data_IF_209115524457
#
_entry.id   IF_209115524457
#
_cell.length_a   1.000
_cell.length_b   1.000
_cell.length_c   1.000
_cell.angle_alpha   90.00
_cell.angle_beta   90.00
_cell.angle_gamma   90.00
#
_symmetry.space_group_name_H-M   'P 1'
#
loop_
_entity.id
_entity.type
_entity.pdbx_description
1 polymer ?
#
# COMPACT_ATOMS: atom_id res chain seq x y z
N UNK A 1 5.35 -6.30 15.04
CA UNK A 1 5.60 -5.46 14.39
C UNK A 1 4.76 -4.02 15.16
N UNK A 2 5.68 -3.31 15.64
CA UNK A 2 4.62 -2.24 16.16
C UNK A 2 3.83 -1.35 14.80
N UNK A 3 2.06 -1.06 15.59
CA UNK A 3 1.36 -0.36 14.68
C UNK A 3 1.35 1.35 14.60
N UNK A 4 1.56 1.50 13.76
CA UNK A 4 1.62 3.17 13.05
C UNK A 4 0.70 3.32 12.56
N UNK A 5 0.15 4.95 13.20
CA UNK A 5 -0.85 5.70 12.32
C UNK A 5 -0.01 6.53 11.17
N UNK A 6 -0.59 7.43 10.50
CA UNK A 6 0.30 8.55 9.83
C UNK A 6 -1.47 8.78 8.99
N UNK A 7 -0.94 10.10 8.86
CA UNK A 7 -1.62 11.02 7.99
C UNK A 7 -0.87 11.86 6.60
N UNK A 8 -1.52 11.69 5.28
CA UNK A 8 -0.47 11.81 4.75
C UNK A 8 -1.19 11.53 3.05
N UNK A 9 -0.59 12.11 2.30
CA UNK A 9 -1.22 12.93 0.82
C UNK A 9 -0.78 11.19 -0.13
N UNK A 10 -1.67 11.36 -0.96
CA UNK A 10 -1.04 10.05 -2.06
C UNK A 10 -0.69 11.09 -3.31
N UNK A 11 1.22 10.60 -2.88
CA UNK A 11 1.75 11.19 -4.25
C UNK A 11 1.32 10.58 -5.90
N UNK A 12 0.77 9.68 -5.80
CA UNK A 12 0.25 8.73 -7.05
C UNK A 12 -1.39 7.80 -6.87
N UNK A 13 -2.03 7.66 -7.84
CA UNK A 13 -3.31 6.88 -8.13
C UNK A 13 -2.62 5.24 -7.38
N UNK A 14 -3.36 4.20 -6.81
CA UNK A 14 -3.37 3.08 -6.29
C UNK A 14 -3.27 1.97 -7.71
N UNK A 15 -1.99 1.23 -7.53
CA UNK A 15 -2.15 0.32 -8.92
C UNK A 15 -3.06 -0.70 -8.13
N UNK A 16 -3.85 -1.41 -8.15
CA UNK A 16 -4.54 -2.60 -8.50
C UNK A 16 -3.78 -3.72 -9.18
N UNK A 17 -3.17 -4.68 -8.53
CA UNK A 17 -2.54 -6.11 -9.53
C UNK A 17 -3.25 -7.19 -8.49
N UNK A 18 -3.29 -8.10 -9.32
CA UNK A 18 -3.49 -9.41 -8.95
C UNK A 18 -3.04 -10.32 -8.78
N UNK A 19 -2.47 -10.88 -7.72
CA UNK A 19 -1.41 -11.62 -7.07
C UNK A 19 -1.13 -12.94 -7.99
N UNK A 20 -2.06 -13.37 -9.12
CA UNK A 20 -1.78 -14.55 -9.60
C UNK A 20 -0.55 -14.24 -10.89
N UNK A 21 -0.81 -13.28 -11.37
CA UNK A 21 -0.52 -12.77 -12.45
C UNK A 21 0.43 -12.04 -13.03
N UNK A 22 1.79 -11.41 -12.15
CA UNK A 22 2.79 -10.98 -12.60
C UNK A 22 4.08 -11.98 -12.95
N UNK A 23 3.99 -12.48 -14.01
CA UNK A 23 4.84 -12.24 -15.40
C UNK A 23 4.21 -11.96 -16.62
N UNK A 24 5.62 -11.26 -17.09
CA UNK A 24 5.84 -11.02 -18.10
C UNK A 24 5.66 -9.23 -18.06
N UNK A 25 7.11 -8.16 -17.80
CA UNK A 25 6.94 -6.56 -18.62
C UNK A 25 7.30 -5.62 -17.48
N UNK A 26 7.12 -5.70 -16.17
CA UNK A 26 7.64 -4.92 -14.86
C UNK A 26 8.45 -5.74 -14.06
N UNK A 27 9.62 -5.06 -13.25
CA UNK A 27 10.26 -6.09 -12.47
C UNK A 27 9.15 -5.68 -10.79
N UNK A 28 8.32 -6.06 -10.93
CA UNK A 28 7.31 -6.77 -9.44
C UNK A 28 7.66 -8.10 -8.81
N UNK A 29 8.29 -8.55 -8.61
CA UNK A 29 8.49 -10.05 -8.12
C UNK A 29 8.12 -9.96 -6.83
N UNK A 30 6.53 -10.27 -6.61
CA UNK A 30 6.10 -10.48 -5.39
C UNK A 30 6.36 -12.36 -5.34
N UNK A 31 7.13 -12.44 -4.20
CA UNK A 31 7.51 -13.32 -3.34
C UNK A 31 5.95 -14.22 -2.78
N UNK A 32 5.41 -15.36 -3.50
CA UNK A 32 4.49 -15.73 -2.84
C UNK A 32 4.53 -16.45 -1.45
N UNK A 33 3.58 -16.38 -0.90
CA UNK A 33 4.06 -16.71 0.82
C UNK A 33 2.83 -16.48 2.07
N UNK A 34 2.71 -15.12 2.36
CA UNK A 34 1.92 -14.64 2.90
C UNK A 34 1.27 -13.52 3.21
N UNK A 35 0.06 -13.38 2.09
CA UNK A 35 -0.49 -12.87 1.58
C UNK A 35 -2.06 -12.86 1.52
N UNK A 36 -2.89 -13.71 2.29
CA UNK A 36 -4.20 -14.38 1.93
C UNK A 36 -5.33 -13.82 0.77
N UNK A 37 -4.94 -12.41 0.03
CA UNK A 37 -5.63 -11.74 -0.68
C UNK A 37 -5.67 -11.54 -2.20
N UNK A 38 -6.40 -11.87 -2.84
CA UNK A 38 -6.19 -11.93 -4.17
C UNK A 38 -5.61 -10.55 -5.04
N UNK A 39 -6.17 -9.78 -4.66
CA UNK A 39 -6.04 -8.18 -4.79
C UNK A 39 -4.74 -7.14 -4.15
N UNK A 40 -3.98 -6.73 -4.61
CA UNK A 40 -3.14 -5.89 -3.76
C UNK A 40 -3.02 -4.46 -4.19
N UNK A 41 -3.36 -3.17 -3.23
CA UNK A 41 -3.23 -1.61 -3.74
C UNK A 41 -1.89 -1.37 -3.84
N UNK A 42 -1.01 -1.28 -4.08
CA UNK A 42 0.14 0.01 -4.03
C UNK A 42 0.21 1.12 -4.50
N UNK A 43 0.50 1.95 -3.22
CA UNK A 43 0.94 3.58 -4.06
C UNK A 43 1.59 4.15 -3.13
N UNK A 44 1.97 5.41 -3.31
CA UNK A 44 3.30 5.87 -2.42
C UNK A 44 2.32 7.42 -2.05
N UNK A 45 2.93 7.57 -0.77
CA UNK A 45 2.33 8.98 -0.11
C UNK A 45 3.58 9.99 0.09
N UNK A 46 3.37 11.34 0.85
CA UNK A 46 4.59 11.91 1.36
C UNK A 46 4.50 11.56 2.64
N UNK A 47 5.62 11.42 3.98
CA UNK A 47 5.79 11.37 5.22
C UNK A 47 7.01 11.54 5.45
N UNK A 48 7.20 12.79 6.18
CA UNK A 48 8.18 13.27 6.86
C UNK A 48 9.53 13.69 5.78
N UNK A 49 8.94 14.78 4.60
CA UNK A 49 9.55 14.60 3.41
C UNK A 49 10.41 13.73 2.51
N UNK A 50 9.93 12.72 2.77
CA UNK A 50 9.98 11.39 1.92
C UNK A 50 9.07 10.82 1.67
N UNK A 51 9.37 9.92 0.33
CA UNK A 51 8.28 8.79 -0.04
C UNK A 51 8.09 7.96 0.80
N UNK A 52 6.99 7.56 0.97
CA UNK A 52 6.62 5.96 1.61
C UNK A 52 5.83 5.19 0.46
N UNK A 53 6.28 4.26 0.36
CA UNK A 53 5.46 3.00 -0.48
C UNK A 53 4.56 2.41 0.48
N UNK A 54 3.12 2.73 0.30
CA UNK A 54 2.04 1.78 0.71
C UNK A 54 1.70 0.48 -0.09
N UNK A 55 1.47 -0.80 0.92
CA UNK A 55 1.06 -1.60 0.11
C UNK A 55 -0.38 -1.79 1.32
N UNK A 56 -1.70 -2.49 0.35
CA UNK A 56 -2.85 -3.03 1.03
C UNK A 56 -3.29 -4.01 0.63
N UNK A 57 -3.46 -5.14 1.43
CA UNK A 57 -3.98 -6.55 0.79
C UNK A 57 -5.66 -6.70 0.85
N UNK A 58 -6.09 -5.87 -0.36
CA UNK A 58 -6.91 -5.56 -0.50
C UNK A 58 -7.41 -4.66 -2.21
N UNK A 59 -8.69 -4.46 -2.75
CA UNK A 59 -8.48 -3.24 -3.48
C UNK A 59 -9.09 -2.23 -2.54
N UNK A 60 -8.08 -0.87 -3.29
CA UNK A 60 -8.24 0.22 -2.22
C UNK A 60 -8.00 1.38 -3.24
N UNK A 61 -9.08 1.94 -4.11
CA UNK A 61 -8.83 3.00 -4.99
C UNK A 61 -8.46 4.23 -4.08
N UNK A 62 -7.50 4.78 -4.98
CA UNK A 62 -6.49 6.04 -4.24
C UNK A 62 -6.30 6.87 -5.10
N UNK A 63 -6.61 8.01 -5.00
CA UNK A 63 -6.37 9.01 -6.34
C UNK A 63 -5.35 9.93 -5.91
N UNK A 64 -4.00 10.41 -6.77
CA UNK A 64 -3.46 11.48 -6.32
C UNK A 64 -3.99 12.90 -6.01
N UNK A 65 -3.15 13.20 -4.02
CA UNK A 65 -3.58 14.14 -3.90
C UNK A 65 -4.76 13.85 -2.78
N UNK A 66 -5.40 12.53 -2.48
CA UNK A 66 -6.02 11.95 -1.96
C UNK A 66 -5.70 12.48 -0.56
N UNK A 67 -6.14 13.29 0.42
CA UNK A 67 -5.60 12.88 1.97
C UNK A 67 -5.87 11.38 2.82
N UNK A 68 -4.83 11.14 3.28
CA UNK A 68 -5.09 9.56 4.02
C UNK A 68 -4.82 9.61 5.23
N UNK A 69 -5.63 8.62 6.10
CA UNK A 69 -5.22 8.14 7.27
C UNK A 69 -4.73 6.63 7.23
N UNK A 70 -3.68 6.30 7.77
CA UNK A 70 -3.28 4.94 7.36
C UNK A 70 -2.92 4.79 8.15
N UNK A 71 -3.50 3.10 8.70
CA UNK A 71 -3.08 2.54 9.98
C UNK A 71 -2.16 1.35 9.47
N UNK A 72 -0.55 1.15 9.78
CA UNK A 72 -0.03 -0.14 8.96
C UNK A 72 0.98 -0.06 9.65
N UNK A 73 1.78 -1.15 9.14
CA UNK A 73 3.07 -1.37 10.09
C UNK A 73 4.58 -1.48 9.36
N UNK A 74 5.11 -0.99 9.77
CA UNK A 74 6.77 -0.62 9.13
C UNK A 74 7.42 -1.86 8.62
N UNK A 75 8.12 -2.46 7.36
CA UNK A 75 8.46 -3.82 6.90
C UNK A 75 9.40 -3.22 5.97
N UNK A 76 10.34 -4.26 5.44
CA UNK A 76 11.22 -4.43 4.23
C UNK A 76 10.49 -4.64 3.31
N UNK A 77 10.73 -3.96 1.93
CA UNK A 77 9.66 -4.37 1.02
C UNK A 77 10.27 -5.28 -0.17
N UNK A 78 11.22 -5.83 0.34
CA UNK A 78 12.71 -6.92 -0.36
C UNK A 78 11.36 -7.95 -1.05
N UNK A 79 10.78 -8.90 -0.06
CA UNK A 79 9.88 -9.57 -0.22
C UNK A 79 9.00 -9.43 -1.16
N UNK A 80 8.44 -8.14 -1.50
CA UNK A 80 7.40 -8.10 -2.43
C UNK A 80 8.10 -6.97 -3.55
N UNK A 81 9.51 -7.19 -3.79
CA UNK A 81 10.09 -6.70 -5.12
C UNK A 81 10.40 -5.21 -4.85
N UNK A 82 10.40 -4.17 -3.46
CA UNK A 82 10.41 -3.47 -3.43
C UNK A 82 11.70 -2.97 -2.45
N UNK A 83 12.21 -2.02 -3.30
CA UNK A 83 13.70 -1.78 -2.66
C UNK A 83 13.10 -0.81 -1.35
N UNK A 84 13.95 -0.81 -0.39
CA UNK A 84 13.72 -0.25 1.29
C UNK A 84 12.61 -0.49 1.76
N UNK A 85 12.21 0.78 2.77
CA UNK A 85 11.08 0.44 3.82
C UNK A 85 9.74 0.72 3.30
N UNK A 86 8.68 -0.20 3.40
CA UNK A 86 7.40 0.22 3.00
C UNK A 86 6.55 0.15 4.65
N UNK A 87 5.36 0.68 4.33
CA UNK A 87 4.36 0.64 5.49
C UNK A 87 3.00 -0.52 4.66
N UNK A 88 3.03 -1.43 5.37
CA UNK A 88 1.78 -2.58 5.09
C UNK A 88 0.70 -2.24 5.68
N UNK A 89 -0.08 -1.57 5.20
CA UNK A 89 -1.53 -0.85 5.72
C UNK A 89 -2.45 -2.34 5.80
N UNK A 90 -3.57 -2.15 7.07
CA UNK A 90 -4.42 -2.78 7.50
C UNK A 90 -5.96 -2.12 7.43
N UNK A 91 -5.63 -1.02 7.74
CA UNK A 91 -6.54 0.20 7.42
C UNK A 91 -6.11 1.39 6.77
N UNK A 92 -7.27 2.04 6.20
CA UNK A 92 -7.07 3.28 5.34
C UNK A 92 -8.12 3.91 5.00
N UNK A 93 -8.11 5.45 5.23
CA UNK A 93 -9.59 5.71 5.08
C UNK A 93 -9.30 7.34 4.28
N UNK A 94 -10.10 7.23 3.50
CA UNK A 94 -9.60 8.42 3.00
C UNK A 94 -10.62 9.57 3.55
N UNK A 95 -9.84 10.56 3.58
CA UNK A 95 -10.24 11.94 4.54
C UNK A 95 -11.32 12.87 3.42
N UNK A 96 -11.04 12.53 2.39
CA UNK A 96 -11.37 14.00 1.34
C UNK A 96 -13.04 13.18 0.96
N UNK A 97 -12.92 11.86 0.87
CA UNK A 97 -14.26 10.85 0.93
C UNK A 97 -15.41 10.28 1.53
N UNK A 98 -14.56 10.04 2.27
CA UNK A 98 -15.04 9.50 4.02
C UNK A 98 -14.72 8.06 3.93
N UNK A 99 -14.17 7.57 2.74
CA UNK A 99 -14.40 5.93 2.11
C UNK A 99 -13.38 5.01 3.45
N UNK A 100 -13.78 4.20 3.97
CA UNK A 100 -12.88 3.24 4.92
C UNK A 100 -12.41 1.45 4.39
N UNK A 101 -11.14 1.58 3.91
CA UNK A 101 -10.67 -0.13 3.70
C UNK A 101 -10.07 -0.78 4.70
N UNK A 102 -10.42 -1.30 5.05
CA UNK A 102 -9.87 -2.15 6.82
C UNK A 102 -9.91 -3.66 6.03
N UNK A 103 -8.79 -4.11 6.53
CA UNK A 103 -8.29 -5.72 6.26
C UNK A 103 -8.94 -6.52 7.81
N UNK A 104 -10.12 -6.92 7.76
CA UNK A 104 -10.44 -7.94 8.98
C UNK A 104 -9.46 -9.09 9.40
#
# INVERSE_FOLDING_TARGET
MSKKTIEAYALTDSNIVNKATFFLGIPIIIVFGWLNNKYMSIFSVDHNDHRLVIVYSGICPVVRKDSLRIKGSMTNGEKLGILGKIMQAHRIENLDTGDVYEKR
#
